data_IF_791760006762
#
_entry.id   IF_791760006762
#
_cell.length_a   1.000
_cell.length_b   1.000
_cell.length_c   1.000
_cell.angle_alpha   90.00
_cell.angle_beta   90.00
_cell.angle_gamma   90.00
#
_symmetry.space_group_name_H-M   'P 1'
#
loop_
_entity.id
_entity.type
_entity.pdbx_description
1 polymer ?
#
# COMPACT_ATOMS: atom_id res chain seq x y z
N UNK A 1 4.69 33.42 14.95
CA UNK A 1 4.21 31.89 15.76
C UNK A 1 3.94 31.34 14.31
N UNK A 2 4.32 30.37 13.38
CA UNK A 2 3.91 29.76 12.27
C UNK A 2 3.93 28.47 12.76
N UNK A 3 2.36 28.28 12.77
CA UNK A 3 2.36 26.91 13.42
C UNK A 3 1.24 26.28 12.11
N UNK A 4 2.23 25.24 11.39
CA UNK A 4 2.20 24.40 10.37
C UNK A 4 2.83 22.85 10.15
N UNK A 5 2.59 22.91 11.31
CA UNK A 5 3.25 21.14 11.78
C UNK A 5 1.18 20.54 11.19
N UNK A 6 1.13 19.84 10.05
CA UNK A 6 0.14 19.43 9.85
C UNK A 6 -0.11 18.10 10.81
N UNK A 7 -0.53 17.99 11.80
CA UNK A 7 -0.95 17.32 12.99
C UNK A 7 -1.34 16.41 12.14
N UNK A 8 -1.73 15.84 11.64
CA UNK A 8 -2.24 14.64 10.22
C UNK A 8 -1.36 14.15 9.97
N UNK A 9 -0.15 14.20 9.66
CA UNK A 9 0.74 13.49 8.98
C UNK A 9 2.11 13.41 9.81
N UNK A 10 2.47 12.17 9.74
CA UNK A 10 3.51 11.56 10.20
C UNK A 10 4.70 10.70 10.11
N UNK A 11 5.76 11.36 9.56
CA UNK A 11 6.91 11.22 8.98
C UNK A 11 7.39 9.72 10.08
N UNK A 12 7.73 8.74 9.09
CA UNK A 12 8.02 7.52 10.24
C UNK A 12 9.67 7.02 9.19
N UNK A 13 11.14 8.00 10.02
CA UNK A 13 12.15 7.93 8.88
C UNK A 13 13.09 6.40 9.37
N UNK A 14 12.61 5.88 10.72
CA UNK A 14 13.10 4.52 11.54
C UNK A 14 12.51 3.40 10.66
N UNK A 15 11.25 3.51 10.12
CA UNK A 15 10.33 2.24 10.07
C UNK A 15 10.95 0.90 9.17
N UNK A 16 11.84 0.94 8.04
CA UNK A 16 12.44 0.17 7.36
C UNK A 16 13.80 0.01 7.90
N UNK A 17 14.29 0.92 9.06
CA UNK A 17 15.58 0.53 9.80
C UNK A 17 14.70 -0.72 10.54
N UNK A 18 13.87 -0.65 11.13
CA UNK A 18 13.25 -1.50 12.20
C UNK A 18 12.58 -2.95 11.93
N UNK A 19 12.40 -2.82 10.35
CA UNK A 19 11.92 -3.84 9.58
C UNK A 19 12.95 -4.82 9.45
N UNK A 20 14.21 -4.50 9.43
CA UNK A 20 15.89 -4.81 9.00
C UNK A 20 16.24 -5.47 10.86
N UNK A 21 16.05 -4.55 11.51
CA UNK A 21 16.48 -4.81 12.77
C UNK A 21 15.90 -5.99 13.59
N UNK A 22 14.39 -5.94 13.40
CA UNK A 22 13.39 -7.06 14.11
C UNK A 22 13.13 -8.56 12.90
N UNK A 23 13.26 -8.33 11.89
CA UNK A 23 12.72 -8.77 10.68
C UNK A 23 11.43 -8.78 9.99
N UNK A 24 10.39 -8.35 10.87
CA UNK A 24 9.23 -8.40 10.64
C UNK A 24 8.50 -7.16 11.51
N UNK A 25 7.84 -6.31 10.78
CA UNK A 25 6.87 -5.61 11.36
C UNK A 25 5.57 -5.29 10.83
N UNK A 26 4.74 -5.73 11.99
CA UNK A 26 3.07 -5.48 11.70
C UNK A 26 2.33 -4.09 11.32
N UNK A 27 1.77 -3.22 10.36
CA UNK A 27 1.58 -2.13 10.28
C UNK A 27 0.41 -1.30 11.23
N UNK A 28 -0.47 -2.42 11.52
CA UNK A 28 -1.22 -1.62 12.74
C UNK A 28 -0.61 -1.71 14.47
N UNK A 29 0.33 -2.68 14.21
CA UNK A 29 1.22 -2.13 15.46
C UNK A 29 1.80 -0.99 15.38
N UNK A 30 2.23 -0.53 14.26
CA UNK A 30 3.04 0.85 13.80
C UNK A 30 2.45 1.78 14.22
N UNK A 31 1.25 2.06 13.92
CA UNK A 31 -0.01 3.00 14.39
C UNK A 31 -0.69 3.01 15.27
N UNK A 32 -1.03 4.67 15.62
CA UNK A 32 -2.11 4.61 17.04
C UNK A 32 -3.75 4.82 15.91
N UNK A 33 -4.39 3.98 16.34
CA UNK A 33 -5.85 3.51 16.51
C UNK A 33 -6.45 2.34 16.52
N UNK A 34 -7.47 2.19 16.21
CA UNK A 34 -8.38 1.39 16.64
C UNK A 34 -9.21 0.77 15.13
N UNK A 35 -8.20 0.02 14.34
CA UNK A 35 -8.94 -0.26 12.74
C UNK A 35 -9.17 -1.67 12.96
N UNK A 36 -10.16 -2.17 11.93
CA UNK A 36 -10.78 -3.37 11.62
C UNK A 36 -9.87 -4.35 10.32
N UNK A 37 -9.19 -3.61 9.73
CA UNK A 37 -8.39 -3.90 8.84
C UNK A 37 -7.58 -2.75 8.11
N UNK A 38 -7.25 -3.35 6.72
CA UNK A 38 -6.77 -2.56 5.77
C UNK A 38 -6.89 -2.43 4.35
N UNK A 39 -7.14 -1.74 3.69
CA UNK A 39 -7.31 -1.94 2.31
C UNK A 39 -5.76 -1.47 1.54
N UNK A 40 -4.72 -2.87 1.01
CA UNK A 40 -3.80 -2.05 0.31
C UNK A 40 -3.96 -1.77 -1.11
N UNK A 41 -3.20 -1.19 -1.24
CA UNK A 41 -2.99 0.40 -2.41
C UNK A 41 -2.05 -0.37 -3.11
N UNK A 42 -2.07 -0.73 -4.24
CA UNK A 42 -0.98 -0.93 -5.60
C UNK A 42 -1.33 -0.26 -6.65
N UNK A 43 -1.22 0.52 -6.94
CA UNK A 43 -1.26 1.63 -8.30
C UNK A 43 -2.40 0.89 -9.54
N UNK A 44 -3.75 1.33 -8.79
CA UNK A 44 -4.81 0.91 -9.48
C UNK A 44 -5.55 -0.11 -8.57
N UNK A 45 -4.81 -1.51 -8.00
CA UNK A 45 -5.03 -2.06 -7.54
C UNK A 45 -5.42 -2.05 -5.94
N UNK A 46 -6.75 -2.64 -5.37
CA UNK A 46 -6.96 -2.56 -4.02
C UNK A 46 -7.19 -4.02 -3.21
N UNK A 47 -6.32 -4.81 -2.49
CA UNK A 47 -6.66 -5.94 -1.30
C UNK A 47 -7.23 -5.87 -0.30
N UNK A 48 -8.38 -6.08 0.16
CA UNK A 48 -8.34 -5.97 1.67
C UNK A 48 -7.70 -7.26 2.59
N UNK A 49 -7.52 -6.99 3.55
CA UNK A 49 -6.87 -7.56 4.51
C UNK A 49 -7.18 -7.44 6.19
N UNK A 50 -7.23 -8.39 6.85
CA UNK A 50 -6.79 -7.84 8.31
C UNK A 50 -6.04 -7.34 8.63
N UNK A 51 -4.61 -7.61 8.16
CA UNK A 51 -3.54 -6.58 8.55
C UNK A 51 -2.29 -6.58 7.06
N UNK A 52 -1.47 -6.01 7.29
CA UNK A 52 0.11 -6.43 6.76
C UNK A 52 1.37 -6.07 7.26
N UNK A 53 2.27 -6.65 6.81
CA UNK A 53 2.96 -7.22 7.51
C UNK A 53 4.24 -6.75 6.98
N UNK A 54 5.57 -6.02 7.32
CA UNK A 54 6.70 -5.64 6.37
C UNK A 54 7.80 -6.78 6.77
N UNK A 55 8.54 -7.35 6.26
CA UNK A 55 9.72 -8.70 6.38
C UNK A 55 10.66 -8.74 5.39
N UNK A 56 11.98 -8.58 6.67
CA UNK A 56 13.08 -8.24 5.89
C UNK A 56 13.23 -9.52 5.17
N UNK A 57 14.07 -9.87 4.41
CA UNK A 57 14.52 -11.43 3.14
C UNK A 57 15.82 -11.11 2.94
N UNK A 58 16.18 -12.02 3.68
CA UNK A 58 17.37 -13.17 3.55
C UNK A 58 18.28 -12.36 1.82
N UNK A 59 17.73 -12.30 1.12
CA UNK A 59 18.03 -11.92 -0.47
C UNK A 59 17.90 -10.55 -0.78
N UNK A 60 18.21 -9.65 0.13
CA UNK A 60 18.05 -8.18 0.90
C UNK A 60 16.72 -7.36 0.15
N UNK A 61 15.34 -8.22 -0.11
CA UNK A 61 13.90 -7.17 -0.58
C UNK A 61 13.49 -7.46 1.27
N UNK A 62 13.01 -6.10 1.17
CA UNK A 62 11.65 -5.57 1.89
C UNK A 62 10.80 -6.38 1.32
N UNK A 63 9.80 -7.55 2.11
CA UNK A 63 8.45 -7.78 1.41
C UNK A 63 7.41 -6.92 2.46
N UNK A 64 6.08 -6.65 1.45
CA UNK A 64 5.06 -6.64 1.81
C UNK A 64 4.19 -7.95 2.32
N UNK A 65 3.36 -8.49 3.30
CA UNK A 65 2.72 -9.62 3.09
C UNK A 65 1.23 -9.12 3.59
N UNK A 66 0.20 -9.07 2.41
CA UNK A 66 -1.16 -8.38 3.48
C UNK A 66 -2.25 -9.97 3.23
N UNK A 67 -2.56 -9.78 4.82
CA UNK A 67 -3.34 -11.10 5.55
C UNK A 67 -4.90 -10.78 4.82
N UNK A 68 -4.93 -11.39 3.57
CA UNK A 68 -6.14 -11.27 2.96
C UNK A 68 -7.38 -11.67 3.44
N UNK A 69 -8.45 -11.35 3.25
CA UNK A 69 -10.10 -11.41 3.53
C UNK A 69 -10.34 -12.94 2.57
N UNK A 70 -10.77 -14.12 3.52
CA UNK A 70 -11.03 -15.23 2.39
C UNK A 70 -9.88 -15.87 2.20
N UNK A 71 -9.70 -16.46 0.66
CA UNK A 71 -8.23 -16.89 0.00
C UNK A 71 -7.51 -16.47 -0.51
N UNK A 72 -7.71 -14.86 -0.43
CA UNK A 72 -6.77 -13.65 -0.85
C UNK A 72 -5.44 -13.84 -0.25
N UNK A 73 -4.47 -13.35 -1.27
CA UNK A 73 -2.97 -13.42 -0.62
C UNK A 73 -2.55 -12.54 -1.53
N UNK A 74 -1.88 -11.53 -0.85
CA UNK A 74 -0.77 -10.29 -1.55
C UNK A 74 -0.16 -10.35 -0.95
N UNK A 75 1.66 -10.15 -1.99
CA UNK A 75 2.46 -9.95 -1.46
C UNK A 75 3.27 -8.94 -2.58
N UNK A 76 4.57 -8.02 -2.46
CA UNK A 76 4.59 -7.21 -2.77
C UNK A 76 6.42 -6.94 -2.69
N UNK A 77 7.56 -7.48 -2.96
CA UNK A 77 8.82 -7.53 -2.74
C UNK A 77 9.61 -5.86 -3.43
N UNK A 78 10.12 -5.09 -2.58
CA UNK A 78 10.51 -4.25 -2.75
C UNK A 78 12.05 -4.46 -2.29
N UNK A 79 12.81 -3.66 -3.52
CA UNK A 79 14.38 -3.61 -3.53
C UNK A 79 14.49 -2.80 -2.26
N UNK A 80 15.57 -3.57 -1.36
CA UNK A 80 15.97 -3.31 -0.11
C UNK A 80 17.10 -2.33 0.41
N UNK A 81 17.58 -2.06 -0.72
CA UNK A 81 18.94 -1.24 -1.07
C UNK A 81 18.32 0.29 -1.18
N UNK A 82 17.14 0.38 -1.54
CA UNK A 82 16.64 1.99 -1.97
C UNK A 82 16.21 2.37 -0.41
N UNK A 83 16.37 3.74 -0.56
CA UNK A 83 15.81 5.00 0.27
C UNK A 83 14.29 4.57 0.41
N UNK A 84 13.85 4.29 1.13
CA UNK A 84 12.33 4.09 1.18
C UNK A 84 12.24 5.36 2.61
N UNK A 85 11.10 5.98 2.73
CA UNK A 85 10.44 7.09 3.63
C UNK A 85 9.08 5.80 3.70
N UNK A 86 8.48 6.05 5.08
CA UNK A 86 7.46 5.81 5.26
C UNK A 86 6.57 6.52 6.10
N UNK A 87 5.28 6.61 5.75
CA UNK A 87 4.12 7.81 6.50
C UNK A 87 3.04 7.17 7.00
N UNK A 88 2.75 7.85 8.26
CA UNK A 88 1.36 7.48 8.83
C UNK A 88 0.48 8.99 8.67
N UNK A 89 -0.48 9.24 7.87
CA UNK A 89 -1.27 10.04 7.70
C UNK A 89 -2.76 9.83 8.31
N UNK A 90 -3.54 10.76 9.02
CA UNK A 90 -4.64 10.67 9.68
C UNK A 90 -5.74 12.34 9.21
N UNK A 91 -5.84 12.02 8.21
CA UNK A 91 -6.92 13.12 7.19
C UNK A 91 -8.06 13.34 7.99
N UNK A 92 -8.42 14.73 8.70
CA UNK A 92 -9.44 14.99 9.32
C UNK A 92 -11.27 14.49 8.60
N UNK A 93 -11.25 14.20 7.13
CA UNK A 93 -12.23 14.03 6.63
C UNK A 93 -11.80 12.96 5.29
N UNK A 94 -11.21 11.98 5.78
CA UNK A 94 -10.92 10.98 5.25
C UNK A 94 -10.00 10.10 5.71
N UNK A 95 -9.87 8.84 5.23
CA UNK A 95 -9.23 7.32 5.81
C UNK A 95 -8.36 7.47 6.18
N UNK A 96 -7.73 7.30 7.58
CA UNK A 96 -6.48 7.52 7.91
C UNK A 96 -5.47 6.25 6.47
N UNK A 97 -4.35 6.41 6.14
CA UNK A 97 -3.38 5.83 5.50
C UNK A 97 -1.89 5.33 5.55
N UNK A 98 -1.57 4.60 5.94
CA UNK A 98 -0.15 4.13 5.85
C UNK A 98 0.39 3.55 4.47
N UNK A 99 1.16 4.90 3.88
CA UNK A 99 2.20 5.23 3.02
C UNK A 99 3.55 4.81 2.46
N UNK A 100 4.41 4.37 1.55
CA UNK A 100 5.31 4.57 1.86
C UNK A 100 6.48 4.47 0.43
N UNK A 101 6.78 5.37 0.02
CA UNK A 101 7.90 6.00 -1.22
C UNK A 101 9.10 6.14 -1.13
N UNK A 102 9.53 5.39 -2.15
CA UNK A 102 10.98 5.55 -3.13
C UNK A 102 11.84 6.76 -3.09
N UNK A 103 12.91 7.18 -2.75
CA UNK A 103 13.64 8.68 -2.88
C UNK A 103 13.20 8.34 -4.98
N UNK A 104 13.83 7.27 -5.66
CA UNK A 104 13.89 6.94 -6.90
C UNK A 104 12.08 7.56 -7.45
N UNK A 105 10.97 6.82 -6.72
CA UNK A 105 9.34 6.96 -7.21
C UNK A 105 9.62 8.65 -7.18
N UNK A 106 9.99 9.19 -5.77
CA UNK A 106 9.32 10.60 -5.75
C UNK A 106 10.25 11.84 -7.10
N UNK A 107 11.68 11.21 -7.01
CA UNK A 107 12.13 12.04 -8.37
C UNK A 107 11.52 11.95 -9.53
N UNK A 108 11.37 10.95 -9.93
CA UNK A 108 10.36 10.73 -11.25
C UNK A 108 9.26 11.07 -11.65
N UNK A 109 8.40 10.65 -10.46
CA UNK A 109 6.67 11.21 -10.39
C UNK A 109 6.33 12.77 -10.26
N UNK A 110 6.92 13.22 -8.74
CA UNK A 110 6.45 13.96 -8.08
C UNK A 110 7.32 15.22 -7.33
N UNK A 111 8.70 15.13 -8.13
CA UNK A 111 9.48 16.19 -7.58
C UNK A 111 9.43 17.25 -8.44
N UNK A 112 8.54 17.06 -9.48
CA UNK A 112 8.09 18.75 -10.38
C UNK A 112 6.96 19.55 -9.42
N UNK A 113 6.27 18.64 -8.75
CA UNK A 113 5.27 19.97 -8.50
C UNK A 113 5.12 20.00 -6.97
N UNK A 114 5.92 18.71 -6.01
CA UNK A 114 6.07 19.10 -4.61
C UNK A 114 7.83 18.75 -4.60
N UNK A 115 7.98 19.58 -3.51
CA UNK A 115 9.35 20.23 -2.67
C UNK A 115 10.03 18.88 -2.12
N UNK A 116 9.18 17.83 -1.23
CA UNK A 116 9.49 16.64 -0.48
C UNK A 116 8.52 15.63 -0.37
N UNK A 117 9.03 14.58 -0.31
CA UNK A 117 8.26 13.71 -0.09
C UNK A 117 6.73 13.47 0.72
N UNK A 118 7.01 14.23 1.99
CA UNK A 118 6.02 14.32 2.94
C UNK A 118 4.85 15.11 2.57
N UNK A 119 5.30 16.14 1.48
CA UNK A 119 4.41 17.31 0.87
C UNK A 119 3.54 16.17 -0.23
N UNK A 120 3.96 15.63 -1.04
CA UNK A 120 3.31 14.54 -2.04
C UNK A 120 2.46 14.37 -1.20
N UNK A 121 3.05 12.88 -0.37
CA UNK A 121 2.30 12.10 0.30
C UNK A 121 0.89 12.37 0.37
N UNK A 122 1.19 13.51 1.78
CA UNK A 122 0.05 14.14 2.37
C UNK A 122 -1.09 14.47 1.69
N UNK A 123 -0.66 14.78 0.15
CA UNK A 123 -1.65 15.44 -0.42
C UNK A 123 -2.19 13.90 -1.41
N UNK A 124 -1.70 12.78 -0.80
CA UNK A 124 -2.17 11.46 -1.72
C UNK A 124 -1.57 11.08 -2.78
N UNK A 125 -0.54 11.05 -2.67
CA UNK A 125 0.91 11.15 -3.77
C UNK A 125 1.41 10.10 -3.55
N UNK A 126 1.46 8.44 -4.10
CA UNK A 126 2.02 7.94 -3.69
C UNK A 126 1.58 6.17 -4.61
N UNK A 127 2.53 5.85 -5.15
CA UNK A 127 2.21 3.72 -5.07
C UNK A 127 1.70 3.16 -5.09
N UNK A 128 2.14 3.29 -3.10
CA UNK A 128 1.70 1.81 -2.48
C UNK A 128 1.26 2.58 -1.50
N UNK A 129 0.29 1.98 -0.55
CA UNK A 129 -0.29 2.39 0.83
C UNK A 129 -1.62 1.50 1.60
N UNK A 130 -1.54 1.51 2.80
CA UNK A 130 -2.84 0.77 3.61
C UNK A 130 -3.56 2.08 3.88
N UNK A 131 -4.91 2.12 3.14
CA UNK A 131 -5.90 2.49 4.09
C UNK A 131 -6.52 1.94 4.95
N UNK A 132 -6.32 2.32 6.32
CA UNK A 132 -6.69 1.93 7.23
C UNK A 132 -7.99 1.83 8.00
N UNK A 133 -8.84 0.86 7.58
CA UNK A 133 -10.03 0.70 7.82
C UNK A 133 -11.03 0.81 9.17
N UNK A 134 -11.69 1.91 9.63
CA UNK A 134 -12.47 1.60 10.86
C UNK A 134 -13.38 0.51 11.39
N UNK A 135 -13.27 -0.08 12.51
CA UNK A 135 -14.06 -1.31 12.74
C UNK A 135 -15.71 -1.40 11.60
N UNK A 136 -16.38 -0.30 11.33
CA UNK A 136 -17.54 -0.56 11.03
C UNK A 136 -17.36 -0.34 9.64
N UNK A 137 -16.33 0.31 8.84
CA UNK A 137 -16.50 0.40 7.64
C UNK A 137 -15.81 -1.06 7.30
N UNK A 138 -14.73 -1.64 7.64
CA UNK A 138 -14.21 -2.51 7.57
C UNK A 138 -15.03 -3.84 7.31
N UNK A 139 -16.26 -4.16 8.15
CA UNK A 139 -17.19 -5.31 8.52
C UNK A 139 -17.70 -5.05 6.83
N UNK A 140 -18.18 -4.08 6.80
CA UNK A 140 -18.80 -4.34 5.16
C UNK A 140 -17.80 -4.01 4.36
N UNK A 141 -16.71 -3.88 4.20
CA UNK A 141 -15.92 -3.94 3.33
C UNK A 141 -15.34 -5.64 3.00
N UNK A 142 -15.19 -6.40 4.38
CA UNK A 142 -14.94 -7.35 4.34
C UNK A 142 -15.98 -8.51 4.30
N UNK A 143 -17.63 -8.29 4.81
CA UNK A 143 -18.37 -8.95 3.98
C UNK A 143 -18.81 -8.84 2.56
N UNK A 144 -18.15 -7.62 1.39
CA UNK A 144 -18.38 -7.53 0.38
C UNK A 144 -17.23 -8.30 -0.11
N UNK A 145 -15.90 -8.43 0.20
CA UNK A 145 -15.10 -9.06 0.10
C UNK A 145 -15.34 -10.72 0.10
N UNK A 146 -15.80 -11.16 0.99
CA UNK A 146 -16.21 -12.92 1.16
C UNK A 146 -17.25 -12.93 0.02
N UNK A 147 -17.73 -12.48 -0.64
CA UNK A 147 -18.83 -12.87 -1.41
C UNK A 147 -18.28 -12.87 -3.37
N UNK A 148 -17.09 -12.72 -3.30
CA UNK A 148 -16.48 -12.66 -4.34
C UNK A 148 -15.20 -13.50 -4.27
N UNK A 149 -14.60 -14.25 -5.25
CA UNK A 149 -12.83 -14.56 -5.46
C UNK A 149 -12.74 -14.68 -6.20
N UNK A 150 -12.70 -12.83 -6.45
CA UNK A 150 -11.57 -12.48 -7.26
C UNK A 150 -9.92 -11.84 -6.37
N UNK A 151 -9.11 -11.72 -6.98
CA UNK A 151 -8.28 -12.16 -6.23
C UNK A 151 -7.59 -10.21 -5.38
N UNK A 152 -8.25 -9.24 -5.94
CA UNK A 152 -7.81 -8.34 -5.91
C UNK A 152 -9.65 -6.91 -6.63
N UNK A 153 -9.48 -5.94 -5.60
CA UNK A 153 -10.49 -5.26 -6.88
C UNK A 153 -9.58 -4.15 -7.28
N UNK A 154 -10.48 -3.66 -8.40
CA UNK A 154 -9.90 -2.60 -9.47
C UNK A 154 -10.27 -1.49 -9.10
N UNK A 155 -9.20 -0.31 -9.11
CA UNK A 155 -9.78 1.26 -9.11
C UNK A 155 -9.66 1.79 -10.54
N UNK A 156 -10.99 1.85 -10.77
CA UNK A 156 -11.17 2.77 -12.15
C UNK A 156 -11.06 4.02 -12.00
N UNK A 157 -10.29 4.69 -13.06
CA UNK A 157 -9.78 6.03 -13.13
C UNK A 157 -11.63 7.37 -13.03
N UNK A 158 -12.58 6.37 -13.21
CA UNK A 158 -13.57 7.41 -12.85
C UNK A 158 -14.13 7.38 -11.38
N UNK A 159 -12.95 7.35 -10.11
CA UNK A 159 -12.89 6.81 -8.99
C UNK A 159 -13.83 6.02 -8.22
N UNK A 160 -14.05 4.73 -8.47
CA UNK A 160 -15.00 3.43 -8.50
C UNK A 160 -14.05 2.31 -8.58
N UNK A 161 -14.59 1.91 -7.14
CA UNK A 161 -13.63 0.38 -6.87
C UNK A 161 -14.64 -0.60 -7.29
N UNK A 162 -14.32 -1.59 -8.06
CA UNK A 162 -15.37 -2.82 -8.91
C UNK A 162 -14.46 -3.96 -8.70
N UNK A 163 -15.30 -4.66 -8.36
CA UNK A 163 -14.84 -6.14 -7.94
C UNK A 163 -14.76 -7.04 -9.76
N UNK A 164 -13.58 -7.44 -10.32
CA UNK A 164 -13.27 -7.78 -11.31
C UNK A 164 -13.96 -9.10 -11.45
N UNK A 165 -14.35 -9.17 -12.81
CA UNK A 165 -15.61 -10.37 -13.52
C UNK A 165 -14.25 -11.03 -14.14
N UNK A 166 -14.15 -12.49 -14.64
CA UNK A 166 -13.05 -13.05 -15.18
C UNK A 166 -11.70 -12.48 -15.10
N UNK A 167 -10.87 -12.62 -15.71
CA UNK A 167 -9.08 -12.75 -15.44
C UNK A 167 -8.55 -11.68 -15.77
N UNK A 168 -7.54 -11.51 -14.73
CA UNK A 168 -7.05 -9.99 -14.69
C UNK A 168 -6.27 -9.47 -15.58
N UNK A 169 -6.10 -10.24 -16.29
CA UNK A 169 -5.49 -9.60 -18.19
C UNK A 169 -6.47 -9.20 -18.86
N UNK A 170 -7.75 -9.02 -18.74
CA UNK A 170 -8.75 -7.86 -18.88
C UNK A 170 -8.62 -6.57 -18.51
N UNK A 171 -8.29 -6.47 -17.78
CA UNK A 171 -8.36 -4.88 -16.95
C UNK A 171 -7.14 -4.63 -17.22
N UNK A 172 -6.22 -4.86 -18.23
CA UNK A 172 -4.86 -4.60 -18.40
C UNK A 172 -4.58 -3.17 -17.81
N UNK A 173 -5.38 -2.18 -19.16
CA UNK A 173 -5.58 -0.91 -18.61
C UNK A 173 -5.59 0.23 -17.10
N UNK A 174 -5.37 -0.68 -16.00
CA UNK A 174 -5.79 -0.64 -14.82
C UNK A 174 -4.93 -1.00 -13.71
N UNK A 175 -4.53 -2.76 -14.35
CA UNK A 175 -3.85 -3.69 -13.49
C UNK A 175 -2.80 -3.13 -13.91
N UNK A 176 -1.51 -2.53 -12.78
CA UNK A 176 0.25 -2.76 -13.39
C UNK A 176 0.59 -3.66 -13.85
N UNK A 177 1.49 -3.37 -14.41
CA UNK A 177 2.19 -4.59 -15.54
C UNK A 177 2.98 -5.98 -14.68
N UNK A 178 3.87 -5.49 -13.51
CA UNK A 178 4.27 -6.30 -12.47
C UNK A 178 2.74 -7.36 -12.17
N UNK A 179 1.89 -6.92 -12.22
CA UNK A 179 0.85 -8.37 -11.53
C UNK A 179 0.06 -8.76 -12.56
N UNK A 180 0.45 -8.69 -13.70
CA UNK A 180 0.47 -9.36 -15.25
C UNK A 180 1.63 -10.23 -16.06
N UNK A 181 2.95 -9.89 -14.78
CA UNK A 181 3.67 -11.30 -15.28
C UNK A 181 4.87 -10.03 -16.04
N UNK A 182 4.91 -8.60 -16.61
CA UNK A 182 5.61 -8.07 -16.80
C UNK A 182 6.66 -7.34 -15.59
N UNK A 183 7.79 -6.49 -16.57
CA UNK A 183 8.53 -5.57 -15.55
C UNK A 183 8.16 -4.33 -15.16
N UNK A 184 7.70 -3.98 -13.63
CA UNK A 184 7.46 -3.03 -13.44
C UNK A 184 8.59 -1.57 -13.58
N UNK A 185 7.93 -0.36 -13.16
CA UNK A 185 9.02 0.13 -13.92
C UNK A 185 10.08 1.05 -12.64
N UNK A 186 11.18 0.56 -13.04
CA UNK A 186 12.69 0.62 -11.84
C UNK A 186 12.73 1.69 -10.74
N UNK A 187 11.96 2.71 -11.04
CA UNK A 187 11.64 3.74 -9.91
C UNK A 187 10.69 3.25 -8.90
N UNK A 188 10.23 2.29 -8.67
CA UNK A 188 9.28 2.42 -8.03
C UNK A 188 9.88 0.90 -7.08
N UNK A 189 11.05 0.31 -7.53
CA UNK A 189 11.59 -0.40 -6.01
C UNK A 189 11.29 -1.06 -6.46
N UNK A 190 9.96 -2.04 -7.00
CA UNK A 190 9.79 -3.49 -6.99
C UNK A 190 10.81 -4.19 -8.11
N UNK A 191 10.99 -5.38 -6.78
CA UNK A 191 11.55 -6.85 -6.85
C UNK A 191 10.76 -7.55 -7.98
N UNK A 192 9.75 -8.08 -7.31
CA UNK A 192 8.35 -8.88 -7.88
C UNK A 192 7.20 -8.59 -6.91
N UNK A 193 6.20 -8.93 -7.41
CA UNK A 193 4.62 -8.86 -6.93
C UNK A 193 3.62 -9.83 -7.11
N UNK A 194 2.97 -10.48 -6.54
CA UNK A 194 2.17 -11.41 -6.57
C UNK A 194 0.48 -11.09 -6.04
N UNK A 195 -0.70 -11.39 -6.50
CA UNK A 195 -2.18 -11.29 -5.90
C UNK A 195 -2.70 -12.21 -6.56
N UNK A 196 -3.30 -13.06 -5.13
CA UNK A 196 -3.61 -14.50 -5.25
C UNK A 196 -4.53 -15.15 -4.90
N UNK A 197 -5.30 -16.27 -4.65
CA UNK A 197 -5.80 -17.35 -4.49
C UNK A 197 -5.07 -17.85 -3.14
N UNK A 198 -3.83 -18.06 -3.52
CA UNK A 198 -3.31 -18.79 -2.47
C UNK A 198 -1.36 -18.14 -3.16
N UNK A 199 -1.37 -17.18 -3.24
CA UNK A 199 -0.19 -16.34 -3.77
C UNK A 199 0.82 -16.35 -2.32
#
# INVERSE_FOLDING_TARGET
MAGTDEEWLYHLPAFFDRVRAEGAQRVLDTVQGRFGGVLYHHRGVRVPGHDATFLDREDGTVELVVDGVGDRAGWVRFDGDRAWDAFFAQPPEDVPYFAWMADAEFRAEEADDYATKAEAVGLGRFSFGLYLQPPTAWADLEERAGETEAPCFVYRPSGRTVVPEGDLDEYEAVVPPELLGEAPPDHLGIADADLGVDA
#
